data_IF_189414103609
#
_entry.id   IF_189414103609
#
_cell.length_a   1.000
_cell.length_b   1.000
_cell.length_c   1.000
_cell.angle_alpha   90.00
_cell.angle_beta   90.00
_cell.angle_gamma   90.00
#
_symmetry.space_group_name_H-M   'P 1'
#
loop_
_entity.id
_entity.type
_entity.pdbx_description
1 polymer ?
#
# COMPACT_ATOMS: atom_id res chain seq x y z
N UNK A 1 -40.46 7.09 0.70
CA UNK A 1 -39.32 7.14 0.65
C UNK A 1 -38.25 7.55 -0.80
N UNK A 2 -38.09 8.60 -1.40
CA UNK A 2 -37.11 8.56 -2.43
C UNK A 2 -36.71 6.94 -3.13
N UNK A 3 -36.66 6.89 -4.04
CA UNK A 3 -36.25 5.32 -4.31
C UNK A 3 -34.51 5.62 -4.65
N UNK A 4 -34.01 6.72 -4.31
CA UNK A 4 -32.97 7.39 -5.30
C UNK A 4 -32.07 7.78 -3.65
N UNK A 5 -32.82 8.01 -2.70
CA UNK A 5 -31.77 8.51 -1.06
C UNK A 5 -30.73 7.20 -0.62
N UNK A 6 -31.26 6.33 -0.67
CA UNK A 6 -30.50 4.94 -0.28
C UNK A 6 -29.52 4.59 -0.74
N UNK A 7 -29.47 4.10 -2.59
CA UNK A 7 -28.27 4.52 -3.07
C UNK A 7 -27.41 5.61 -3.25
N UNK A 8 -27.66 6.68 -3.02
CA UNK A 8 -26.94 7.74 -2.71
C UNK A 8 -26.24 7.95 -1.38
N UNK A 9 -26.99 7.55 -0.42
CA UNK A 9 -25.83 7.39 1.04
C UNK A 9 -25.22 5.96 1.03
N UNK A 10 -25.18 5.26 0.31
CA UNK A 10 -24.56 4.17 -0.13
C UNK A 10 -22.84 4.04 -1.15
N UNK A 11 -23.56 5.23 -1.86
CA UNK A 11 -22.37 6.23 -2.74
C UNK A 11 -21.66 6.72 -2.11
N UNK A 12 -21.85 7.78 -1.41
CA UNK A 12 -21.38 8.54 -0.71
C UNK A 12 -20.20 7.57 0.66
N UNK A 13 -20.98 6.75 1.66
CA UNK A 13 -20.20 5.77 2.43
C UNK A 13 -19.47 5.21 1.77
N UNK A 14 -18.98 4.79 0.75
CA UNK A 14 -18.51 4.09 -0.32
C UNK A 14 -16.69 4.97 -0.30
N UNK A 15 -17.58 6.26 -0.72
CA UNK A 15 -16.12 7.22 -1.46
C UNK A 15 -15.33 7.90 0.14
N UNK A 16 -16.33 7.87 1.62
CA UNK A 16 -15.45 7.93 2.60
C UNK A 16 -15.24 6.88 3.12
N UNK A 17 -15.38 5.87 3.22
CA UNK A 17 -14.83 4.30 3.59
C UNK A 17 -13.69 4.12 2.35
N UNK A 18 -13.73 4.65 1.39
CA UNK A 18 -12.45 4.13 0.22
C UNK A 18 -11.54 5.43 0.82
N UNK A 19 -11.50 6.48 1.14
CA UNK A 19 -10.91 7.37 1.85
C UNK A 19 -9.83 7.45 2.63
N UNK A 20 -10.84 6.17 3.93
CA UNK A 20 -9.96 5.79 4.91
C UNK A 20 -9.72 5.17 4.57
N UNK A 21 -10.07 3.62 4.10
CA UNK A 21 -9.09 2.54 3.46
C UNK A 21 -7.44 3.04 2.73
N UNK A 22 -7.54 4.34 1.89
CA UNK A 22 -6.33 4.45 1.43
C UNK A 22 -5.68 5.76 2.45
N UNK A 23 -6.19 6.03 3.47
CA UNK A 23 -5.19 6.59 4.72
C UNK A 23 -4.55 5.37 5.49
N UNK A 24 -5.43 4.02 5.57
CA UNK A 24 -4.99 2.89 6.47
C UNK A 24 -3.61 2.54 5.04
N UNK A 25 -3.39 2.35 4.01
CA UNK A 25 -2.21 2.27 3.25
C UNK A 25 -1.45 3.29 3.21
N UNK A 26 -1.15 4.55 3.59
CA UNK A 26 -0.35 5.41 4.11
C UNK A 26 0.43 5.33 5.22
N UNK A 27 -0.52 4.09 6.43
CA UNK A 27 0.05 3.62 7.72
C UNK A 27 0.62 2.59 7.42
N UNK A 28 0.91 1.78 6.16
CA UNK A 28 1.80 0.68 5.12
C UNK A 28 0.50 -0.09 5.98
N UNK A 29 -0.70 0.15 6.23
CA UNK A 29 -1.86 -1.43 6.52
C UNK A 29 -2.12 -1.76 5.02
N UNK A 30 -3.40 -2.67 4.52
CA UNK A 30 -3.56 -3.36 3.72
C UNK A 30 -4.90 -2.88 2.80
N UNK A 31 -4.92 -1.48 3.48
CA UNK A 31 -5.78 -0.50 2.51
C UNK A 31 -6.67 -0.73 1.33
N UNK A 32 -5.73 -1.03 0.40
CA UNK A 32 -5.89 -1.11 -0.72
C UNK A 32 -6.84 -2.47 -0.99
N UNK A 33 -6.90 -3.79 -0.08
CA UNK A 33 -7.61 -4.82 0.23
C UNK A 33 -8.97 -3.95 0.90
N UNK A 34 -9.33 -3.13 1.71
CA UNK A 34 -10.55 -2.73 1.91
C UNK A 34 -11.00 -1.52 1.23
N UNK A 35 -10.19 -1.33 0.24
CA UNK A 35 -11.24 -0.64 -0.90
C UNK A 35 -11.97 -1.75 -2.02
N UNK A 36 -11.28 -2.69 -2.17
CA UNK A 36 -11.65 -3.65 -2.69
C UNK A 36 -12.97 -4.55 -1.90
N UNK A 37 -12.68 -4.65 -0.59
CA UNK A 37 -13.88 -5.41 0.22
C UNK A 37 -15.12 -4.19 0.50
N UNK A 38 -14.89 -2.76 0.22
CA UNK A 38 -16.00 -2.17 0.35
C UNK A 38 -16.41 -1.97 -1.03
N UNK A 39 -16.02 -1.84 -2.05
CA UNK A 39 -15.97 -1.65 -3.76
C UNK A 39 -17.26 -3.44 -4.15
N UNK A 40 -16.76 -4.37 -3.59
CA UNK A 40 -17.85 -5.83 -3.86
C UNK A 40 -18.81 -5.51 -3.02
N UNK A 41 -18.85 -5.16 -2.00
CA UNK A 41 -19.83 -4.94 -0.97
C UNK A 41 -20.77 -3.89 -1.49
N UNK A 42 -20.16 -2.61 -1.90
CA UNK A 42 -21.28 -2.03 -2.57
C UNK A 42 -21.71 -2.47 -3.88
N UNK A 43 -21.16 -3.31 -5.21
CA UNK A 43 -21.87 -4.04 -6.11
C UNK A 43 -22.61 -5.27 -5.90
N UNK A 44 -22.92 -5.87 -4.60
CA UNK A 44 -23.59 -6.15 -4.34
C UNK A 44 -24.97 -6.04 -3.41
N UNK A 45 -24.47 -4.25 -2.60
CA UNK A 45 -25.87 -4.07 -2.04
C UNK A 45 -26.64 -2.60 -3.66
N UNK A 46 -25.62 -2.45 -4.32
CA UNK A 46 -26.10 -1.27 -5.09
C UNK A 46 -26.18 -1.87 -6.67
N UNK A 47 -27.17 -2.72 -6.94
CA UNK A 47 -27.45 -3.23 -8.37
C UNK A 47 -27.71 -1.97 -9.50
N UNK A 48 -26.76 -2.08 -10.68
CA UNK A 48 -27.11 -0.94 -12.39
C UNK A 48 -28.28 -0.28 -12.22
N UNK A 49 -29.48 -1.50 -11.58
CA UNK A 49 -30.96 -0.61 -12.23
C UNK A 49 -31.29 0.41 -10.85
N UNK A 50 -30.28 1.10 -10.31
CA UNK A 50 -30.40 2.42 -9.59
C UNK A 50 -29.27 3.21 -10.46
N UNK A 51 -29.64 4.62 -9.92
CA UNK A 51 -28.67 6.30 -10.21
C UNK A 51 -27.54 5.62 -9.45
N UNK A 52 -27.31 5.21 -8.85
CA UNK A 52 -26.34 5.00 -8.10
C UNK A 52 -25.94 3.74 -7.89
N UNK A 53 -24.84 3.29 -8.43
CA UNK A 53 -24.79 1.73 -8.68
C UNK A 53 -23.06 1.52 -8.64
N UNK A 54 -23.03 0.22 -8.18
CA UNK A 54 -21.21 -0.33 -8.90
C UNK A 54 -21.70 -1.62 -9.22
N UNK A 55 -20.94 -1.46 -10.44
CA UNK A 55 -20.54 -2.62 -11.36
C UNK A 55 -19.76 -3.56 -10.96
N UNK A 56 -20.12 -5.07 -10.97
CA UNK A 56 -19.26 -6.16 -10.55
C UNK A 56 -17.59 -5.73 -12.18
N UNK A 57 -18.07 -5.27 -12.63
CA UNK A 57 -17.06 -4.47 -13.78
C UNK A 57 -15.79 -4.04 -12.99
N UNK A 58 -16.63 -2.68 -12.46
CA UNK A 58 -15.57 -1.84 -11.63
C UNK A 58 -15.09 -2.64 -10.17
N UNK A 59 -15.30 -3.92 -9.53
CA UNK A 59 -15.38 -4.44 -8.89
C UNK A 59 -14.16 -5.22 -8.98
N UNK A 60 -14.00 -5.55 -10.18
CA UNK A 60 -12.91 -6.71 -10.89
C UNK A 60 -11.88 -5.91 -11.21
N UNK A 61 -12.24 -4.40 -11.67
CA UNK A 61 -11.01 -3.56 -12.04
C UNK A 61 -10.28 -2.93 -10.87
N UNK A 62 -11.05 -2.83 -9.83
CA UNK A 62 -10.68 -2.44 -8.57
C UNK A 62 -9.51 -3.52 -7.91
N UNK A 63 -10.13 -4.84 -8.08
CA UNK A 63 -9.30 -6.11 -7.88
C UNK A 63 -7.82 -6.25 -8.13
N UNK A 64 -8.27 -6.52 -9.66
CA UNK A 64 -6.49 -6.30 -10.55
C UNK A 64 -5.68 -5.09 -10.22
N UNK A 65 -6.26 -3.99 -10.10
CA UNK A 65 -5.87 -2.91 -9.51
C UNK A 65 -4.38 -2.61 -8.23
N UNK A 66 -5.58 -3.42 -7.35
CA UNK A 66 -4.60 -3.69 -5.63
C UNK A 66 -3.48 -4.78 -5.96
N UNK A 67 -4.04 -5.86 -6.82
CA UNK A 67 -2.96 -6.97 -7.31
C UNK A 67 -1.77 -6.01 -7.68
N UNK A 68 -2.29 -4.99 -9.03
CA UNK A 68 -0.86 -4.39 -9.38
C UNK A 68 -0.44 -3.46 -7.98
N UNK A 69 -1.38 -2.54 -7.00
CA UNK A 69 -0.25 -2.08 -5.76
C UNK A 69 0.53 -2.91 -5.24
N UNK A 70 0.21 -4.10 -4.87
CA UNK A 70 1.52 -5.09 -3.65
C UNK A 70 2.42 -5.65 -4.75
N UNK A 71 2.24 -6.02 -6.20
CA UNK A 71 3.33 -5.67 -6.67
C UNK A 71 4.25 -4.86 -6.86
N UNK A 72 3.64 -3.44 -7.28
CA UNK A 72 4.86 -2.26 -7.19
C UNK A 72 5.68 -2.18 -5.86
N UNK A 73 4.56 -2.32 -4.64
CA UNK A 73 5.28 -2.30 -3.40
C UNK A 73 6.60 -3.49 -3.15
N UNK A 74 6.27 -4.68 -3.33
CA UNK A 74 7.26 -5.82 -3.30
C UNK A 74 8.15 -6.09 -4.34
N UNK A 75 7.32 -5.92 -5.71
CA UNK A 75 8.35 -5.83 -6.64
C UNK A 75 9.46 -4.80 -6.73
N UNK A 76 9.08 -3.49 -6.39
CA UNK A 76 10.18 -2.67 -6.26
C UNK A 76 11.31 -2.87 -5.47
N UNK A 77 11.42 -3.21 -4.40
CA UNK A 77 11.95 -3.54 -3.49
C UNK A 77 13.02 -4.61 -3.74
N UNK A 78 12.73 -5.64 -4.54
CA UNK A 78 13.31 -6.77 -4.68
C UNK A 78 14.21 -6.78 -6.59
N UNK A 79 13.33 -5.92 -7.47
CA UNK A 79 14.03 -5.50 -8.64
C UNK A 79 15.19 -4.63 -8.42
N UNK A 80 14.97 -3.65 -7.25
CA UNK A 80 16.11 -2.39 -6.77
C UNK A 80 17.22 -3.56 -6.11
N UNK A 81 17.32 -4.39 -5.31
CA UNK A 81 18.12 -5.10 -4.76
C UNK A 81 18.76 -6.51 -5.68
N UNK A 82 17.63 -6.75 -6.32
CA UNK A 82 18.47 -7.98 -7.79
C UNK A 82 19.80 -7.11 -8.43
N UNK A 83 19.28 -6.03 -8.68
CA UNK A 83 19.97 -5.25 -9.51
C UNK A 83 21.28 -4.36 -8.67
N UNK A 84 21.39 -4.78 -7.27
CA UNK A 84 22.42 -4.34 -6.99
C UNK A 84 23.30 -5.84 -6.09
N UNK A 85 22.93 -6.67 -7.05
CA UNK A 85 23.61 -8.33 -6.63
C UNK A 85 23.29 -9.22 -5.23
N UNK A 86 22.08 -8.23 -4.81
CA UNK A 86 21.80 -9.00 -3.60
C UNK A 86 21.38 -10.25 -3.27
N UNK A 87 21.81 -10.96 -2.46
CA UNK A 87 21.50 -11.83 -1.93
C UNK A 87 20.18 -12.20 -1.41
N UNK A 88 19.75 -13.36 -1.54
CA UNK A 88 18.08 -14.06 -1.03
C UNK A 88 17.88 -13.81 0.22
N UNK A 89 18.76 -13.79 1.13
CA UNK A 89 19.02 -13.67 2.47
C UNK A 89 19.01 -12.27 2.45
N UNK A 90 19.33 -10.96 2.01
CA UNK A 90 18.79 -9.92 2.07
C UNK A 90 17.75 -9.21 1.63
N UNK A 91 17.43 -10.07 0.36
CA UNK A 91 15.88 -10.22 -0.10
C UNK A 91 14.81 -10.27 1.34
N UNK A 92 14.71 -11.25 2.04
CA UNK A 92 13.95 -11.83 2.61
C UNK A 92 13.97 -11.41 4.20
N UNK A 93 15.16 -10.79 4.26
CA UNK A 93 15.95 -9.83 6.24
C UNK A 93 15.42 -8.66 5.50
N UNK A 94 15.16 -8.17 4.49
CA UNK A 94 14.56 -6.67 4.16
C UNK A 94 13.17 -6.02 4.33
N UNK A 95 12.50 -7.82 3.89
CA UNK A 95 10.77 -7.83 3.81
C UNK A 95 10.51 -8.01 5.46
N UNK A 96 11.10 -8.86 6.06
CA UNK A 96 11.36 -8.44 7.60
C UNK A 96 10.91 -7.24 8.17
N UNK A 97 12.11 -6.81 8.10
CA UNK A 97 12.75 -5.46 8.45
C UNK A 97 12.11 -4.60 7.99
N UNK A 98 11.92 -4.19 7.15
CA UNK A 98 10.89 -3.20 6.58
C UNK A 98 9.18 -3.30 7.44
N UNK A 99 9.00 -4.35 7.36
CA UNK A 99 7.73 -4.78 8.29
C UNK A 99 7.75 -3.91 9.71
N UNK A 100 9.13 -4.84 10.41
CA UNK A 100 9.05 -4.55 12.17
C UNK A 100 9.69 -3.17 12.31
N UNK A 101 10.60 -2.30 11.27
CA UNK A 101 10.75 -0.89 11.42
C UNK A 101 9.77 -0.35 11.07
N UNK A 102 8.62 -0.11 10.03
CA UNK A 102 7.41 0.70 9.72
C UNK A 102 6.66 0.53 11.27
N UNK A 103 6.72 -0.54 11.75
CA UNK A 103 5.57 -0.75 13.07
C UNK A 103 6.36 0.13 14.23
N UNK A 104 7.45 -0.27 14.34
CA UNK A 104 8.19 0.80 15.22
C UNK A 104 8.29 1.95 14.58
N UNK A 105 9.06 2.69 13.69
CA UNK A 105 8.17 3.86 13.52
C UNK A 105 6.49 4.46 13.30
N UNK A 106 5.68 3.78 13.54
CA UNK A 106 4.34 4.29 13.79
C UNK A 106 4.28 4.26 15.25
N UNK A 107 5.13 3.90 15.92
CA UNK A 107 5.11 4.11 17.57
C UNK A 107 6.00 4.92 18.34
N UNK A 108 7.03 5.17 17.45
CA UNK A 108 7.99 6.47 17.80
C UNK A 108 7.43 7.87 16.82
N UNK A 109 6.85 7.76 16.58
CA UNK A 109 6.43 9.30 15.72
C UNK A 109 5.46 10.26 16.50
N UNK A 110 6.18 10.65 18.09
CA UNK A 110 5.12 11.36 18.72
C UNK A 110 5.84 12.68 19.02
N UNK A 111 5.38 13.85 18.23
CA UNK A 111 5.51 15.40 18.37
C UNK A 111 4.49 16.00 17.52
N UNK A 112 4.09 15.13 16.33
CA UNK A 112 2.93 15.90 15.42
C UNK A 112 2.11 14.72 15.74
N UNK A 113 0.45 14.68 15.88
CA UNK A 113 -0.42 13.37 15.78
C UNK A 113 -0.76 13.41 13.67
N UNK A 114 -0.50 12.16 13.43
CA UNK A 114 -0.80 12.12 12.11
C UNK A 114 0.27 12.42 11.00
N UNK A 115 1.74 13.19 10.96
CA UNK A 115 2.31 13.73 10.25
C UNK A 115 3.35 12.99 10.91
N UNK A 116 3.64 12.76 11.87
CA UNK A 116 5.04 12.29 12.99
C UNK A 116 4.90 10.97 12.40
N UNK A 117 3.32 9.86 12.65
CA UNK A 117 3.64 8.82 12.28
C UNK A 117 3.29 8.14 11.00
N UNK A 118 3.46 9.04 9.80
CA UNK A 118 3.67 8.92 8.64
C UNK A 118 4.80 8.84 8.26
N UNK A 119 5.46 10.04 8.69
CA UNK A 119 7.34 9.86 8.71
C UNK A 119 8.08 9.07 9.33
N UNK A 120 7.34 8.74 10.34
CA UNK A 120 7.65 7.22 10.86
C UNK A 120 7.63 5.86 10.32
N UNK A 121 6.45 5.85 9.85
CA UNK A 121 6.39 4.47 9.16
C UNK A 121 7.20 4.73 7.76
N UNK A 122 7.57 5.83 7.61
CA UNK A 122 7.83 5.41 5.97
C UNK A 122 9.25 5.37 6.52
N UNK A 123 10.38 6.57 7.07
CA UNK A 123 11.58 6.40 7.02
C UNK A 123 11.69 4.72 8.18
N UNK A 124 11.01 4.28 9.15
CA UNK A 124 10.88 3.38 9.95
C UNK A 124 10.97 2.28 8.85
N UNK A 125 9.88 2.32 7.92
CA UNK A 125 10.22 0.92 6.83
C UNK A 125 11.58 0.99 6.40
N UNK A 126 11.74 2.15 5.78
CA UNK A 126 12.93 2.00 4.84
C UNK A 126 14.04 1.78 5.40
N UNK A 127 14.46 2.14 6.84
CA UNK A 127 15.02 1.89 7.61
C UNK A 127 15.51 0.21 8.22
N UNK A 128 14.41 -0.52 7.99
CA UNK A 128 14.14 -1.57 8.46
C UNK A 128 14.21 -2.81 7.38
N UNK A 129 14.00 -2.40 6.44
CA UNK A 129 14.74 -3.06 5.44
C UNK A 129 16.11 -2.57 5.25
N UNK A 130 16.80 -1.29 5.04
CA UNK A 130 18.06 -1.03 5.00
C UNK A 130 18.58 -2.36 5.85
N UNK A 131 18.62 -2.40 7.31
CA UNK A 131 19.04 -3.19 8.42
C UNK A 131 18.87 -4.20 7.58
N UNK A 132 17.97 -4.79 7.29
CA UNK A 132 18.06 -6.75 7.14
C UNK A 132 18.33 -6.87 5.96
N UNK A 133 18.63 -6.29 4.82
CA UNK A 133 19.44 -6.08 3.42
C UNK A 133 20.64 -5.91 4.19
N UNK A 134 21.76 -4.97 4.70
CA UNK A 134 22.75 -5.01 4.81
C UNK A 134 23.21 -6.16 5.86
N UNK A 135 22.37 -6.70 6.74
CA UNK A 135 22.41 -7.65 7.81
C UNK A 135 22.54 -9.14 6.86
N UNK A 136 22.04 -9.22 5.39
CA UNK A 136 21.66 -10.34 5.21
C UNK A 136 23.00 -10.48 4.17
N UNK A 137 23.63 -9.80 3.74
CA UNK A 137 24.88 -9.19 2.95
C UNK A 137 26.01 -9.48 3.70
N UNK A 138 26.30 -8.56 5.02
CA UNK A 138 26.74 -9.11 6.16
C UNK A 138 27.11 -10.54 6.31
N UNK A 139 25.84 -10.97 6.75
CA UNK A 139 25.99 -12.73 7.11
C UNK A 139 26.92 -13.68 5.86
N UNK A 140 26.66 -13.15 4.62
CA UNK A 140 27.13 -13.70 3.57
C UNK A 140 28.81 -13.98 3.40
N UNK A 141 29.33 -12.74 4.16
CA UNK A 141 30.35 -12.41 4.57
C UNK A 141 30.55 -11.50 3.33
N UNK A 142 30.06 -10.88 2.53
CA UNK A 142 30.13 -9.65 1.61
C UNK A 142 30.55 -8.45 2.29
N UNK A 143 31.64 -7.67 1.31
CA UNK A 143 32.20 -6.38 2.00
C UNK A 143 31.24 -5.52 2.43
N UNK A 144 31.52 -4.48 3.29
CA UNK A 144 30.82 -3.48 4.16
C UNK A 144 30.08 -2.52 2.80
N UNK A 145 30.90 -2.19 2.18
CA UNK A 145 30.87 -0.92 1.13
C UNK A 145 29.61 -2.14 0.22
N UNK A 146 29.86 -3.37 -0.25
CA UNK A 146 28.66 -4.17 -0.87
C UNK A 146 27.03 -3.91 -0.11
N UNK A 147 27.03 -4.11 1.18
CA UNK A 147 26.08 -4.75 2.17
C UNK A 147 25.30 -3.22 2.38
N UNK A 148 26.39 -1.51 2.28
CA UNK A 148 25.49 -0.50 2.32
C UNK A 148 24.85 -0.12 1.08
N UNK A 149 25.56 -0.25 0.43
CA UNK A 149 24.88 -0.30 -1.36
C UNK A 149 24.01 -0.69 -1.53
N UNK A 150 23.74 -2.35 -1.47
CA UNK A 150 22.36 -3.18 -1.15
C UNK A 150 21.38 -2.67 -0.17
N UNK A 151 21.62 -2.50 0.85
CA UNK A 151 20.91 -1.47 1.46
C UNK A 151 20.06 -0.60 1.44
N UNK A 152 21.00 0.52 0.90
CA UNK A 152 20.37 1.86 0.08
C UNK A 152 19.57 1.49 -0.55
N UNK A 153 20.08 0.87 -1.96
CA UNK A 153 19.24 0.38 -3.08
C UNK A 153 17.76 0.29 -2.66
N UNK A 154 18.10 -1.26 -1.60
CA UNK A 154 16.71 -1.68 -1.08
C UNK A 154 15.59 -0.39 -0.64
N UNK A 155 16.44 -0.20 0.28
CA UNK A 155 15.47 1.18 1.01
C UNK A 155 14.72 2.22 0.12
N UNK A 156 15.50 2.58 -0.64
CA UNK A 156 14.95 3.78 -1.90
C UNK A 156 13.80 2.19 -2.47
N UNK A 157 14.38 1.46 -3.28
CA UNK A 157 13.67 0.50 -3.83
C UNK A 157 12.18 0.15 -3.01
N UNK A 158 12.39 0.17 -1.81
CA UNK A 158 10.78 0.01 -0.95
C UNK A 158 10.05 1.63 -1.03
N UNK A 159 10.50 2.74 -0.57
CA UNK A 159 9.57 3.97 -0.69
C UNK A 159 8.95 4.02 -1.91
N UNK A 160 9.80 3.60 -3.11
CA UNK A 160 9.07 3.99 -4.50
C UNK A 160 7.77 3.17 -4.87
N UNK A 161 7.88 1.64 -4.03
CA UNK A 161 7.17 1.01 -4.37
C UNK A 161 6.18 1.34 -3.30
N UNK A 162 5.70 1.84 -2.05
CA UNK A 162 5.23 2.09 -1.12
C UNK A 162 4.13 3.49 -1.99
N UNK A 163 4.95 4.74 -2.36
CA UNK A 163 4.70 5.60 -2.86
C UNK A 163 3.96 4.99 -4.56
N UNK A 164 4.28 4.52 -5.38
CA UNK A 164 3.47 4.05 -6.13
C UNK A 164 2.15 3.18 -5.87
N UNK A 165 2.13 2.34 -4.15
CA UNK A 165 0.94 1.52 -4.42
C UNK A 165 0.07 2.69 -3.74
N UNK A 166 0.51 3.64 -3.37
CA UNK A 166 -0.51 4.34 -2.80
C UNK A 166 -1.35 5.58 -4.26
N UNK A 167 -0.42 5.58 -5.02
CA UNK A 167 -0.87 6.50 -6.26
C UNK A 167 -1.77 5.17 -6.96
N UNK A 168 -1.94 4.24 -6.83
CA UNK A 168 -2.65 3.43 -7.19
C UNK A 168 -4.27 2.98 -6.32
N UNK A 169 -3.65 3.30 -5.12
CA UNK A 169 -5.30 3.35 -4.28
C UNK A 169 -6.03 4.55 -4.71
N UNK A 170 -4.99 5.86 -5.05
CA UNK A 170 -5.96 6.54 -5.63
C UNK A 170 -6.90 6.42 -6.72
N UNK A 171 -5.99 5.59 -7.68
CA UNK A 171 -7.26 5.82 -8.88
C UNK A 171 -8.45 4.72 -8.59
N UNK A 172 -8.01 3.55 -7.56
CA UNK A 172 -9.00 2.76 -7.61
C UNK A 172 -10.14 3.20 -6.65
N UNK A 173 -10.38 4.53 -5.91
CA UNK A 173 -11.39 5.17 -5.41
C UNK A 173 -11.86 6.36 -6.52
N UNK A 174 -11.25 6.60 -7.64
CA UNK A 174 -11.63 7.48 -8.66
C UNK A 174 -12.53 6.81 -9.54
N UNK A 175 -11.68 5.27 -9.90
CA UNK A 175 -12.89 4.69 -10.26
C UNK A 175 -14.10 4.20 -9.44
N UNK A 176 -14.11 3.44 -8.34
CA UNK A 176 -15.27 3.58 -7.47
C UNK A 176 -16.08 4.63 -7.49
N UNK A 177 -15.42 5.64 -7.34
CA UNK A 177 -16.51 7.01 -7.03
C UNK A 177 -17.11 6.91 -8.41
N UNK A 178 -16.21 6.92 -9.26
CA UNK A 178 -16.72 7.66 -10.61
C UNK A 178 -18.00 6.52 -10.78
N UNK A 179 -17.86 5.27 -11.09
CA UNK A 179 -19.45 4.10 -11.35
C UNK A 179 -20.39 4.49 -10.23
N UNK A 180 -19.91 4.91 -9.47
CA UNK A 180 -21.01 5.14 -8.20
C UNK A 180 -22.02 6.47 -8.51
N UNK A 181 -21.54 6.62 -9.07
CA UNK A 181 -22.04 8.05 -9.52
C UNK A 181 -22.57 8.78 -10.75
N UNK A 182 -21.43 8.05 -11.53
CA UNK A 182 -21.76 8.48 -13.00
C UNK A 182 -22.49 6.63 -14.23
#
# INVERSE_FOLDING_TARGET
MNSNVLPFVGAVLLVLGNLLAWCLTVLQLPGNWLIVLLTVFAAWLMPEETRFSISWLTAGIVFGLAVVGEVLELGAGVVVAKKHGASRRAVWLALLGGIAGALFGAGGGSIVPVLGTLIGVLLGGAGGAFLGAYLGETWKGRSEEHAIAVGSAVAIGRTLGVLGKMVVGIVMMLVAAWDAFF
#
